data_IF_025937997512
#
_entry.id   IF_025937997512
#
_cell.length_a   1.000
_cell.length_b   1.000
_cell.length_c   1.000
_cell.angle_alpha   90.00
_cell.angle_beta   90.00
_cell.angle_gamma   90.00
#
_symmetry.space_group_name_H-M   'P 1'
#
loop_
_entity.id
_entity.type
_entity.pdbx_description
1 polymer ?
#
# COMPACT_ATOMS: atom_id res chain seq x y z
N UNK A 1 23.03 -6.68 7.15
CA UNK A 1 21.82 -7.02 6.66
C UNK A 1 21.29 -8.48 6.46
N UNK A 2 20.87 -8.69 7.94
CA UNK A 2 19.68 -10.02 8.14
C UNK A 2 19.74 -10.60 7.16
N UNK A 3 19.60 -11.36 7.11
CA UNK A 3 17.73 -12.54 6.06
C UNK A 3 17.42 -13.43 7.29
N UNK A 4 16.10 -13.32 6.89
CA UNK A 4 15.50 -14.21 7.28
C UNK A 4 14.34 -15.18 6.29
N UNK A 5 14.38 -16.35 6.93
CA UNK A 5 13.67 -17.33 6.24
C UNK A 5 12.27 -17.43 6.46
N UNK A 6 11.37 -17.40 5.82
CA UNK A 6 9.56 -16.65 6.37
C UNK A 6 8.96 -17.38 5.23
N UNK A 7 7.59 -17.91 5.66
CA UNK A 7 6.55 -18.61 5.02
C UNK A 7 6.36 -17.52 3.59
N UNK A 8 7.22 -16.24 3.58
CA UNK A 8 6.98 -14.92 2.45
C UNK A 8 7.79 -15.43 1.53
N UNK A 9 8.99 -15.97 1.81
CA UNK A 9 10.38 -16.11 1.39
C UNK A 9 11.29 -15.28 2.16
N UNK A 10 12.44 -14.88 1.04
CA UNK A 10 13.58 -13.78 2.63
C UNK A 10 13.13 -13.16 2.30
N UNK A 11 13.37 -12.34 3.92
CA UNK A 11 13.35 -11.02 3.98
C UNK A 11 14.50 -10.35 4.34
N UNK A 12 14.68 -9.04 4.27
CA UNK A 12 16.21 -8.30 4.58
C UNK A 12 15.62 -7.37 5.54
N UNK A 13 16.25 -7.10 6.42
CA UNK A 13 15.96 -5.70 7.56
C UNK A 13 17.21 -4.64 7.49
N UNK A 14 16.27 -3.89 7.04
CA UNK A 14 16.84 -2.26 6.66
C UNK A 14 16.24 -1.66 8.03
N UNK A 15 17.11 -0.32 8.38
CA UNK A 15 16.26 0.57 9.28
C UNK A 15 17.09 1.77 8.33
N UNK A 16 16.06 2.78 8.02
CA UNK A 16 15.68 3.90 7.41
C UNK A 16 16.54 5.26 8.63
N UNK A 17 17.40 5.52 8.10
CA UNK A 17 18.55 6.46 9.12
C UNK A 17 17.66 8.06 9.26
N UNK A 18 16.77 8.11 8.66
CA UNK A 18 16.23 9.42 8.73
C UNK A 18 14.98 9.51 10.01
N UNK A 19 14.35 8.33 9.99
CA UNK A 19 13.57 8.09 11.17
C UNK A 19 13.88 7.68 11.56
N UNK A 20 14.97 6.99 11.83
CA UNK A 20 15.11 5.42 12.70
C UNK A 20 13.67 4.46 12.50
N UNK A 21 13.18 4.66 11.37
CA UNK A 21 12.24 3.33 11.11
C UNK A 21 13.13 2.13 10.46
N UNK A 22 12.32 0.93 11.22
CA UNK A 22 13.51 -0.66 11.02
C UNK A 22 11.96 -1.36 10.13
N UNK A 23 12.36 -2.08 9.01
CA UNK A 23 11.84 -2.87 7.97
C UNK A 23 12.07 -4.31 7.69
N UNK A 24 11.40 -4.94 7.36
CA UNK A 24 11.69 -6.01 7.15
C UNK A 24 10.86 -6.02 5.47
N UNK A 25 11.99 -5.90 4.20
CA UNK A 25 11.23 -5.90 2.92
C UNK A 25 11.38 -7.42 2.28
N UNK A 26 10.62 -7.72 1.18
CA UNK A 26 10.47 -8.86 0.42
C UNK A 26 9.85 -8.92 -0.46
N UNK A 27 9.69 -9.95 -1.41
CA UNK A 27 8.55 -10.05 -2.85
C UNK A 27 7.98 -11.51 -2.64
N UNK A 28 6.53 -10.83 -2.85
CA UNK A 28 5.95 -12.56 -2.54
C UNK A 28 4.75 -12.45 -3.51
N UNK A 29 4.55 -12.94 -4.27
CA UNK A 29 3.53 -13.85 -6.10
C UNK A 29 4.08 -12.34 -6.72
N UNK A 30 5.17 -11.78 -6.67
CA UNK A 30 5.98 -10.88 -7.94
C UNK A 30 5.56 -8.95 -7.31
N UNK A 31 5.16 -9.36 -6.09
CA UNK A 31 4.60 -8.14 -5.24
C UNK A 31 5.56 -7.52 -4.22
N UNK A 32 5.99 -6.65 -4.07
CA UNK A 32 7.07 -5.72 -3.12
C UNK A 32 5.98 -5.63 -1.68
N UNK A 33 6.48 -5.79 -0.82
CA UNK A 33 5.98 -5.27 0.39
C UNK A 33 7.52 -5.09 1.58
N UNK A 34 6.95 -4.34 2.91
CA UNK A 34 7.17 -3.99 3.50
C UNK A 34 6.86 -5.00 4.88
N UNK A 35 7.61 -4.49 6.32
CA UNK A 35 7.12 -5.15 7.26
C UNK A 35 7.64 -4.08 8.25
N UNK A 36 7.17 -3.37 8.97
CA UNK A 36 7.50 -2.21 10.10
C UNK A 36 7.61 -3.07 11.39
N UNK A 37 8.38 -2.95 11.89
CA UNK A 37 8.85 -3.82 12.80
C UNK A 37 9.55 -2.63 13.72
N UNK A 38 9.29 -3.35 15.41
CA UNK A 38 9.95 -2.31 16.28
C UNK A 38 11.23 -3.10 17.12
N UNK A 39 12.39 -2.13 17.05
CA UNK A 39 13.52 -2.46 18.42
C UNK A 39 13.41 -2.74 19.39
N UNK A 40 13.62 -3.95 20.20
CA UNK A 40 14.12 -4.84 19.74
C UNK A 40 13.49 -6.07 18.87
N UNK A 41 13.88 -6.48 17.39
CA UNK A 41 12.73 -7.24 16.72
C UNK A 41 12.85 -8.58 17.21
N UNK A 42 11.62 -8.99 17.17
CA UNK A 42 11.18 -10.60 17.18
C UNK A 42 9.77 -10.95 16.11
N UNK A 43 10.18 -12.01 15.25
CA UNK A 43 9.99 -12.62 14.09
C UNK A 43 8.55 -13.50 14.51
N UNK A 44 8.52 -13.52 16.13
CA UNK A 44 7.20 -14.41 16.14
C UNK A 44 6.04 -13.29 16.28
N UNK A 45 6.10 -12.37 16.45
CA UNK A 45 4.96 -11.34 16.44
C UNK A 45 4.81 -10.78 15.48
N UNK A 46 4.75 -11.16 14.12
CA UNK A 46 4.62 -11.48 12.84
C UNK A 46 3.23 -11.89 12.87
N UNK A 47 2.38 -11.73 12.48
CA UNK A 47 1.20 -12.27 11.74
C UNK A 47 1.28 -12.59 10.49
N UNK A 48 2.31 -13.24 9.96
CA UNK A 48 2.49 -13.94 8.38
C UNK A 48 1.16 -14.64 7.97
N UNK A 49 0.74 -15.24 8.57
CA UNK A 49 -0.99 -15.37 7.97
C UNK A 49 -1.65 -14.16 7.07
N UNK A 50 -2.03 -13.24 8.16
CA UNK A 50 -2.63 -12.26 8.08
C UNK A 50 -2.10 -11.63 6.53
N UNK A 51 -0.58 -11.51 6.45
CA UNK A 51 0.21 -10.88 5.33
C UNK A 51 -0.45 -11.83 4.17
N UNK A 52 -0.07 -13.04 4.09
CA UNK A 52 -0.16 -13.69 3.40
C UNK A 52 -1.49 -13.82 2.71
N UNK A 53 -2.07 -13.94 3.51
CA UNK A 53 -3.97 -14.00 3.09
C UNK A 53 -4.09 -12.55 2.38
N UNK A 54 -3.61 -11.39 2.60
CA UNK A 54 -3.73 -10.14 2.19
C UNK A 54 -3.45 -10.27 0.84
N UNK A 55 -2.10 -10.66 0.89
CA UNK A 55 -1.36 -10.56 -0.55
C UNK A 55 -2.34 -12.06 -1.51
N UNK A 56 -2.65 -12.58 -1.29
CA UNK A 56 -3.29 -13.43 -1.94
C UNK A 56 -4.49 -13.41 -2.58
N UNK A 57 -5.15 -12.06 -1.58
CA UNK A 57 -6.13 -11.84 -2.34
C UNK A 57 -5.94 -10.46 -2.80
N UNK A 58 -5.31 -9.69 -3.43
CA UNK A 58 -5.00 -8.74 -3.54
C UNK A 58 -5.74 -8.11 -4.89
N UNK A 59 -6.05 -9.16 -5.74
CA UNK A 59 -7.41 -9.39 -6.92
C UNK A 59 -8.46 -8.69 -6.20
N UNK A 60 -9.23 -8.85 -5.50
CA UNK A 60 -10.27 -8.63 -4.30
C UNK A 60 -10.11 -7.01 -3.85
N UNK A 61 -9.34 -6.96 -3.06
CA UNK A 61 -8.64 -5.57 -2.51
C UNK A 61 -8.26 -5.37 -4.11
N UNK A 62 -8.15 -5.28 -4.82
CA UNK A 62 -7.74 -4.02 -5.88
C UNK A 62 -9.00 -3.57 -6.16
N UNK A 63 -9.77 -4.84 -6.65
CA UNK A 63 -11.56 -4.42 -7.15
C UNK A 63 -12.01 -3.67 -6.07
N UNK A 64 -12.12 -3.66 -4.85
CA UNK A 64 -12.88 -2.97 -3.77
C UNK A 64 -12.09 -0.94 -3.52
N UNK A 65 -10.55 -1.30 -3.91
CA UNK A 65 -10.34 -0.03 -4.01
C UNK A 65 -10.31 0.59 -4.99
N UNK A 66 -10.52 -0.09 -6.20
CA UNK A 66 -11.33 0.95 -7.85
C UNK A 66 -12.35 1.55 -6.89
N UNK A 67 -13.20 0.35 -6.50
CA UNK A 67 -14.47 0.84 -6.73
C UNK A 67 -14.76 1.86 -5.64
N UNK A 68 -13.90 2.09 -4.40
CA UNK A 68 -14.15 3.26 -3.47
C UNK A 68 -13.44 4.32 -3.97
N UNK A 69 -12.66 4.58 -5.01
CA UNK A 69 -11.97 5.55 -5.38
C UNK A 69 -12.92 6.18 -6.57
N UNK A 70 -13.50 5.21 -7.66
CA UNK A 70 -14.76 5.55 -8.26
C UNK A 70 -15.36 6.47 -7.50
N UNK A 71 -16.16 5.62 -6.37
CA UNK A 71 -17.29 6.67 -5.53
C UNK A 71 -16.60 7.40 -5.48
N UNK A 72 -15.79 7.97 -4.52
CA UNK A 72 -15.07 9.34 -4.39
C UNK A 72 -14.98 10.13 -5.61
N UNK A 73 -14.44 9.85 -6.79
CA UNK A 73 -14.79 10.77 -8.16
C UNK A 73 -15.77 11.24 -8.43
N UNK A 74 -17.01 10.36 -7.83
CA UNK A 74 -18.53 10.92 -8.41
C UNK A 74 -19.01 11.83 -7.32
N UNK A 75 -18.60 11.50 -6.20
CA UNK A 75 -19.12 12.49 -4.81
C UNK A 75 -18.49 13.32 -4.74
N UNK A 76 -17.31 13.56 -4.75
CA UNK A 76 -16.05 14.57 -4.06
C UNK A 76 -14.88 14.50 -5.04
N UNK A 77 -15.46 15.03 -6.43
CA UNK A 77 -14.03 14.94 -7.77
C UNK A 77 -13.01 15.45 -6.86
N UNK A 78 -12.93 16.86 -6.27
CA UNK A 78 -11.76 17.37 -6.07
C UNK A 78 -10.46 16.63 -4.86
N UNK A 79 -11.56 15.62 -4.26
CA UNK A 79 -10.54 14.89 -3.52
C UNK A 79 -9.59 14.05 -4.42
N UNK A 80 -10.06 14.22 -5.62
CA UNK A 80 -8.87 13.16 -6.31
C UNK A 80 -8.07 13.71 -7.40
N UNK A 81 -8.17 14.89 -7.18
CA UNK A 81 -7.36 16.04 -7.98
C UNK A 81 -8.01 16.57 -9.61
N UNK A 82 -9.59 16.11 -9.13
CA UNK A 82 -10.25 16.33 -10.67
C UNK A 82 -11.25 17.87 -10.22
N UNK A 83 -11.78 18.27 -11.19
CA UNK A 83 -12.86 19.32 -11.04
C UNK A 83 -14.00 18.74 -11.13
N UNK A 84 -14.15 18.08 -11.93
CA UNK A 84 -15.49 17.41 -11.86
C UNK A 84 -15.20 16.21 -12.71
N UNK A 85 -16.30 15.34 -11.96
CA UNK A 85 -16.43 13.55 -11.88
C UNK A 85 -16.33 13.53 -13.68
N UNK A 86 -16.76 14.62 -14.95
CA UNK A 86 -17.04 14.32 -16.10
C UNK A 86 -15.28 14.11 -17.02
N UNK A 87 -14.39 14.47 -15.95
CA UNK A 87 -13.31 14.34 -16.22
C UNK A 87 -13.03 12.89 -16.64
N UNK A 88 -12.46 12.88 -17.99
CA UNK A 88 -12.29 11.46 -18.60
C UNK A 88 -10.96 10.40 -18.20
N UNK A 89 -11.97 10.02 -17.25
CA UNK A 89 -10.63 8.63 -17.22
C UNK A 89 -10.81 8.09 -18.28
N UNK A 90 -9.30 7.69 -18.60
CA UNK A 90 -9.19 6.14 -20.15
C UNK A 90 -9.84 4.82 -19.38
N UNK A 91 -11.14 4.24 -19.49
CA UNK A 91 -11.27 3.51 -19.71
C UNK A 91 -10.75 2.10 -19.60
N UNK A 92 -9.80 1.95 -20.74
CA UNK A 92 -9.04 1.20 -21.42
C UNK A 92 -7.99 0.83 -20.59
N UNK A 93 -7.47 1.64 -19.33
CA UNK A 93 -6.31 1.61 -18.39
C UNK A 93 -6.96 1.04 -17.32
N UNK A 94 -6.01 0.46 -16.31
CA UNK A 94 -6.22 0.56 -14.87
C UNK A 94 -6.10 1.31 -14.32
N UNK A 95 -7.24 1.49 -12.86
CA UNK A 95 -7.32 2.81 -12.64
C UNK A 95 -5.88 2.90 -11.73
N UNK A 96 -5.84 1.81 -11.03
CA UNK A 96 -4.11 2.08 -10.02
C UNK A 96 -3.66 0.75 -10.37
N UNK A 97 -2.09 0.55 -10.23
CA UNK A 97 -1.18 -0.11 -10.67
C UNK A 97 -0.16 -0.09 -9.72
N UNK A 98 0.83 -1.11 -9.88
CA UNK A 98 2.33 -1.29 -9.50
C UNK A 98 1.55 -0.80 -8.06
N UNK A 99 0.94 -2.10 -6.94
CA UNK A 99 0.93 -2.23 -5.47
C UNK A 99 2.66 -2.41 -4.94
N UNK A 100 2.72 -1.29 -3.93
CA UNK A 100 3.58 -2.00 -3.02
C UNK A 100 2.94 -1.52 -1.56
N UNK A 101 3.02 -3.27 -1.13
CA UNK A 101 2.11 -3.40 0.57
C UNK A 101 3.36 -2.73 1.56
N UNK A 102 2.56 -2.01 2.87
CA UNK A 102 3.42 -1.74 3.64
C UNK A 102 2.63 -2.32 5.61
N UNK A 103 3.13 -3.39 6.08
CA UNK A 103 2.59 -4.34 7.19
C UNK A 103 2.76 -2.96 8.64
N UNK A 104 1.99 -3.05 9.44
CA UNK A 104 2.44 -3.17 11.15
C UNK A 104 2.68 -4.10 11.79
N UNK A 105 4.00 -4.02 12.29
CA UNK A 105 3.88 -5.19 13.69
C UNK A 105 2.51 -5.26 14.75
N UNK A 106 1.77 -6.23 14.87
CA UNK A 106 1.10 -5.98 16.31
C UNK A 106 -0.55 -5.27 15.75
N UNK A 107 -0.64 -4.83 14.72
CA UNK A 107 -1.77 -3.81 14.43
C UNK A 107 -2.27 -5.07 13.51
N UNK A 108 -3.90 -4.55 13.09
CA UNK A 108 -4.69 -5.06 11.65
C UNK A 108 -4.97 -3.64 10.83
N UNK A 109 -3.46 -2.67 10.81
CA UNK A 109 -3.70 -1.89 10.13
C UNK A 109 -2.35 -1.80 9.02
N UNK A 110 -2.76 -1.97 8.04
CA UNK A 110 -1.85 -1.98 6.68
C UNK A 110 -2.22 -0.96 5.39
N UNK A 111 -1.26 -0.60 4.66
CA UNK A 111 -1.34 0.19 3.13
C UNK A 111 -0.82 -0.32 2.25
N UNK A 112 -1.58 -0.05 0.98
CA UNK A 112 -0.77 -0.19 -0.26
C UNK A 112 -0.34 0.97 -0.74
N UNK A 113 0.39 1.05 -1.55
CA UNK A 113 1.17 2.25 -2.24
C UNK A 113 0.56 1.93 -3.87
N UNK A 114 0.25 2.56 -4.67
CA UNK A 114 -0.30 2.37 -6.04
C UNK A 114 0.96 3.45 -6.60
N UNK A 115 1.84 2.83 -7.13
CA UNK A 115 2.79 3.71 -8.11
C UNK A 115 1.99 4.77 -9.06
N UNK A 116 1.68 3.45 -9.58
CA UNK A 116 0.71 4.59 -10.98
C UNK A 116 -0.45 4.62 -10.81
N UNK A 117 -0.98 5.30 -11.20
CA UNK A 117 -2.96 5.41 -11.01
C UNK A 117 -3.29 6.73 -12.33
N UNK A 118 -4.45 6.43 -12.90
CA UNK A 118 -5.33 7.80 -13.41
C UNK A 118 -5.89 8.82 -12.92
N UNK A 119 -5.65 8.97 -11.66
CA UNK A 119 -6.06 9.72 -10.79
C UNK A 119 -4.58 10.76 -10.63
N UNK A 120 -5.23 12.55 -10.72
CA UNK A 120 -4.20 13.28 -10.91
C UNK A 120 -3.55 13.49 -9.14
N UNK A 121 -3.94 13.25 -8.09
CA UNK A 121 -3.42 12.98 -6.97
C UNK A 121 -2.32 12.68 -6.64
N UNK A 122 -2.12 11.27 -7.47
CA UNK A 122 -1.56 10.27 -7.79
C UNK A 122 -0.16 10.62 -8.00
N UNK A 123 0.20 11.59 -8.97
CA UNK A 123 1.68 12.18 -9.21
C UNK A 123 2.36 12.79 -8.48
N UNK A 124 3.75 12.78 -8.37
CA UNK A 124 4.47 11.73 -8.85
C UNK A 124 4.24 10.55 -8.24
N UNK A 125 4.04 10.16 -7.16
CA UNK A 125 4.57 9.49 -6.01
C UNK A 125 3.72 8.05 -5.67
N UNK A 126 2.70 7.97 -6.59
CA UNK A 126 1.17 7.17 -6.26
C UNK A 126 0.39 7.84 -5.25
N UNK A 127 -0.71 6.96 -4.81
CA UNK A 127 -1.03 7.08 -3.88
C UNK A 127 -1.37 6.11 -2.99
N UNK A 128 -1.67 6.70 -1.62
CA UNK A 128 -1.51 5.71 -0.41
C UNK A 128 -3.07 5.88 -0.32
N UNK A 129 -3.01 3.68 -0.24
CA UNK A 129 -4.35 3.56 0.26
C UNK A 129 -4.27 2.96 1.81
N UNK A 130 -5.29 3.44 2.82
CA UNK A 130 -5.21 3.14 4.22
C UNK A 130 -6.29 1.78 4.70
N UNK A 131 -5.92 0.56 5.65
CA UNK A 131 -6.80 -0.25 5.58
C UNK A 131 -6.38 -0.73 7.43
N UNK A 132 -7.67 -1.08 7.72
CA UNK A 132 -8.26 -1.54 8.95
C UNK A 132 -8.78 -3.23 8.72
N UNK A 133 -8.05 -4.38 8.93
CA UNK A 133 -8.23 -5.81 8.42
C UNK A 133 -8.42 -6.29 7.28
N UNK A 134 -9.71 -6.08 6.89
CA UNK A 134 -10.56 -5.83 5.56
C UNK A 134 -10.84 -4.37 4.83
N UNK A 135 -11.40 -3.66 5.64
CA UNK A 135 -11.73 -2.71 5.03
C UNK A 135 -11.29 -1.27 4.70
N UNK A 136 -11.46 -0.58 3.62
CA UNK A 136 -10.76 0.68 3.61
C UNK A 136 -11.18 1.61 4.43
N UNK A 137 -10.05 2.56 4.83
CA UNK A 137 -10.30 3.50 6.43
C UNK A 137 -10.18 4.76 4.96
N UNK A 138 -8.78 4.91 4.32
CA UNK A 138 -9.01 6.40 3.81
C UNK A 138 -8.01 6.07 2.38
N UNK A 139 -7.68 7.40 2.38
CA UNK A 139 -6.28 7.39 1.06
C UNK A 139 -5.21 8.54 1.28
N UNK A 140 -4.48 8.94 1.44
CA UNK A 140 -3.71 10.03 1.47
C UNK A 140 -2.76 10.28 0.59
N UNK A 141 -2.53 11.66 0.02
CA UNK A 141 -1.53 12.39 -0.99
C UNK A 141 -0.84 12.22 -0.72
N UNK A 142 0.46 11.37 -1.46
CA UNK A 142 1.56 11.11 -1.18
C UNK A 142 2.47 12.44 -1.92
N UNK A 143 2.15 13.44 -3.22
CA UNK A 143 2.70 13.85 -3.94
C UNK A 143 3.34 14.92 -3.50
N UNK A 144 3.26 15.53 -2.22
CA UNK A 144 3.93 16.75 -1.52
C UNK A 144 5.45 15.54 -0.49
N UNK A 145 5.40 14.47 -0.75
CA UNK A 145 6.17 13.51 0.35
C UNK A 145 7.47 14.21 -0.24
N UNK A 146 8.46 14.95 0.68
CA UNK A 146 9.54 14.96 -0.06
C UNK A 146 10.55 13.41 0.03
N UNK A 147 11.15 13.60 -0.89
CA UNK A 147 11.68 12.01 -1.58
C UNK A 147 12.09 11.47 0.19
N UNK A 148 11.78 10.35 0.12
CA UNK A 148 11.73 9.30 1.34
C UNK A 148 13.58 8.70 0.73
#
# INVERSE_FOLDING_TARGET
MGKFHTPLGNLTFITEETTNTSFLQGIFNEMSFSIQVSQPFNLEKIDFNFIQNKMNNFPQIRAKTELFLKNILYTQPKKLGFNHYKDKLDKTKELISFPEFIFYEKTKDWDIIFRESLLPIAEPYGILINYHDNDIVGFEDISDSEEL
#
